data_IF_061729839867
#
_entry.id   IF_061729839867
#
_cell.length_a   1.000
_cell.length_b   1.000
_cell.length_c   1.000
_cell.angle_alpha   90.00
_cell.angle_beta   90.00
_cell.angle_gamma   90.00
#
_symmetry.space_group_name_H-M   'P 1'
#
loop_
_entity.id
_entity.type
_entity.pdbx_description
1 polymer ?
#
# COMPACT_ATOMS: atom_id res chain seq x y z
N UNK A 1 9.90 -12.60 19.38
CA UNK A 1 10.62 -11.02 19.34
C UNK A 1 10.18 -10.72 17.81
N UNK A 2 9.79 -9.63 17.78
CA UNK A 2 9.45 -8.86 16.80
C UNK A 2 10.78 -8.57 16.24
N UNK A 3 11.57 -8.50 15.29
CA UNK A 3 12.79 -8.23 14.63
C UNK A 3 12.12 -7.14 13.83
N UNK A 4 12.05 -5.51 14.26
CA UNK A 4 12.28 -4.61 12.96
C UNK A 4 13.56 -4.03 12.61
N UNK A 5 13.35 -4.28 11.10
CA UNK A 5 14.40 -3.68 10.76
C UNK A 5 14.13 -2.65 9.89
N UNK A 6 14.83 -1.22 9.94
CA UNK A 6 14.80 -0.34 9.75
C UNK A 6 16.28 -0.55 8.30
N UNK A 7 15.31 0.33 7.05
CA UNK A 7 16.33 0.71 6.31
C UNK A 7 17.42 1.48 6.77
N UNK A 8 18.70 0.50 6.73
CA UNK A 8 19.92 1.59 6.64
C UNK A 8 19.78 2.36 5.74
N UNK A 9 20.13 3.91 5.68
CA UNK A 9 20.23 5.08 4.83
C UNK A 9 20.82 4.79 3.75
N UNK A 10 20.98 3.45 3.25
CA UNK A 10 21.63 3.39 1.91
C UNK A 10 20.63 2.53 1.12
N UNK A 11 19.98 4.02 0.46
CA UNK A 11 19.41 3.41 -0.90
C UNK A 11 20.22 2.82 -1.83
N UNK A 12 20.93 2.97 -2.18
CA UNK A 12 21.68 2.37 -2.95
C UNK A 12 21.72 0.64 -2.80
N UNK A 13 21.26 0.38 -1.99
CA UNK A 13 20.86 -1.46 -1.64
C UNK A 13 19.96 -1.56 -2.02
N UNK A 14 18.92 -0.64 -2.59
CA UNK A 14 17.14 -0.84 -3.00
C UNK A 14 17.84 -1.14 -4.37
N UNK A 15 18.37 -1.53 -4.95
CA UNK A 15 18.52 -2.19 -6.37
C UNK A 15 18.35 -1.00 -7.83
N UNK A 16 18.36 0.52 -7.45
CA UNK A 16 17.62 1.78 -7.75
C UNK A 16 16.19 1.84 -8.41
N UNK A 17 15.48 1.51 -7.56
CA UNK A 17 14.42 0.84 -7.78
C UNK A 17 13.82 2.41 -7.36
N UNK A 18 14.50 3.51 -6.86
CA UNK A 18 13.99 4.90 -6.79
C UNK A 18 14.02 5.50 -7.56
N UNK A 19 12.52 6.18 -8.16
CA UNK A 19 13.00 7.51 -9.03
C UNK A 19 12.89 8.86 -8.50
N UNK A 20 13.52 9.47 -9.12
CA UNK A 20 13.45 10.95 -8.31
C UNK A 20 12.40 11.48 -8.26
N UNK A 21 12.22 12.63 -7.10
CA UNK A 21 11.04 13.52 -7.32
C UNK A 21 10.94 14.03 -8.54
N UNK A 22 9.35 14.33 -8.26
CA UNK A 22 8.95 14.53 -10.03
C UNK A 22 9.19 13.64 -11.40
N UNK A 23 9.47 12.35 -11.39
CA UNK A 23 9.45 11.60 -12.31
C UNK A 23 8.56 11.60 -13.27
N UNK A 24 7.59 11.40 -12.61
CA UNK A 24 5.94 11.12 -14.10
C UNK A 24 5.41 12.46 -13.81
N UNK A 25 5.78 13.58 -13.45
CA UNK A 25 5.09 15.35 -13.85
C UNK A 25 4.55 15.41 -12.83
N UNK A 26 3.41 15.71 -12.71
CA UNK A 26 2.22 16.47 -12.11
C UNK A 26 1.07 16.24 -12.58
N UNK A 27 0.35 15.91 -13.76
CA UNK A 27 -0.84 15.39 -14.32
C UNK A 27 -1.64 14.61 -13.46
N UNK A 28 -2.76 15.02 -13.54
CA UNK A 28 -4.34 14.60 -13.49
C UNK A 28 -4.01 13.23 -14.13
N UNK A 29 -3.26 12.93 -15.36
CA UNK A 29 -3.71 12.20 -15.43
C UNK A 29 -2.91 11.07 -15.54
N UNK A 30 -1.89 11.25 -14.77
CA UNK A 30 -1.37 9.53 -13.80
C UNK A 30 -2.02 9.28 -12.58
N UNK A 31 -2.90 9.90 -12.38
CA UNK A 31 -4.10 8.90 -11.68
C UNK A 31 -4.96 8.39 -12.49
N UNK A 32 -4.98 6.71 -12.52
CA UNK A 32 -5.70 5.82 -13.28
C UNK A 32 -6.57 5.25 -12.08
N UNK A 33 -7.53 5.35 -13.03
CA UNK A 33 -8.81 4.45 -12.12
C UNK A 33 -8.99 3.31 -13.42
N UNK A 34 -8.90 2.07 -12.70
CA UNK A 34 -9.76 0.59 -13.61
C UNK A 34 -10.59 0.41 -13.23
N UNK A 35 -11.89 0.95 -13.69
CA UNK A 35 -13.37 0.57 -13.60
C UNK A 35 -13.76 -0.97 -13.24
N UNK A 36 -14.52 -1.64 -12.87
CA UNK A 36 -14.52 -3.33 -12.96
C UNK A 36 -13.64 -4.28 -13.24
N UNK A 37 -12.37 -3.46 -12.18
CA UNK A 37 -10.99 -4.40 -12.77
C UNK A 37 -11.20 -6.12 -11.85
N UNK A 38 -11.98 -6.14 -10.82
CA UNK A 38 -12.25 -7.24 -10.03
C UNK A 38 -13.20 -7.57 -10.94
N UNK A 39 -14.12 -8.93 -10.76
CA UNK A 39 -15.07 -9.47 -11.18
C UNK A 39 -15.90 -9.08 -10.24
N UNK A 40 -17.29 -9.31 -10.44
CA UNK A 40 -18.26 -9.47 -9.18
C UNK A 40 -17.72 -10.39 -8.12
N UNK A 41 -17.45 -12.20 -8.27
CA UNK A 41 -17.12 -12.96 -7.60
C UNK A 41 -16.09 -12.84 -6.89
N UNK A 42 -15.08 -11.66 -7.24
CA UNK A 42 -14.06 -11.70 -6.60
C UNK A 42 -14.03 -10.92 -5.55
N UNK A 43 -14.42 -9.40 -5.98
CA UNK A 43 -14.91 -8.46 -4.85
C UNK A 43 -16.03 -9.27 -3.89
N UNK A 44 -16.94 -9.78 -4.24
CA UNK A 44 -17.79 -9.94 -3.00
C UNK A 44 -17.07 -11.14 -2.17
N UNK A 45 -16.43 -12.15 -2.54
CA UNK A 45 -15.63 -12.99 -2.14
C UNK A 45 -14.45 -12.09 -0.98
N UNK A 46 -13.91 -11.23 -1.45
CA UNK A 46 -13.29 -10.62 -0.76
C UNK A 46 -13.67 -9.54 0.26
N UNK A 47 -14.88 -9.50 -0.11
CA UNK A 47 -15.43 -8.41 0.78
C UNK A 47 -16.13 -8.87 1.87
N UNK A 48 -16.91 -10.16 1.29
CA UNK A 48 -17.70 -11.06 2.29
C UNK A 48 -16.34 -11.60 3.17
N UNK A 49 -15.11 -11.90 3.21
CA UNK A 49 -13.75 -12.08 3.96
C UNK A 49 -13.40 -11.32 4.94
N UNK A 50 -13.52 -9.92 4.06
CA UNK A 50 -12.94 -8.84 4.96
C UNK A 50 -14.11 -8.31 6.02
N UNK A 51 -15.32 -8.11 5.56
CA UNK A 51 -16.63 -7.85 6.81
C UNK A 51 -16.62 -8.95 7.72
N UNK A 52 -16.42 -10.31 7.79
CA UNK A 52 -16.46 -11.29 8.37
C UNK A 52 -15.48 -11.53 9.57
N UNK A 53 -14.05 -10.59 8.91
CA UNK A 53 -12.84 -11.03 9.86
C UNK A 53 -12.72 -10.34 10.92
N UNK A 54 -12.66 -11.36 12.11
CA UNK A 54 -12.18 -10.66 13.53
C UNK A 54 -10.76 -11.01 13.78
N UNK A 55 -9.80 -11.05 13.29
CA UNK A 55 -8.39 -11.36 13.32
C UNK A 55 -7.87 -10.29 12.42
N UNK A 56 -7.12 -9.21 13.22
CA UNK A 56 -6.31 -7.80 12.42
C UNK A 56 -5.39 -8.06 13.28
N UNK A 57 -4.21 -7.39 12.90
CA UNK A 57 -3.03 -7.27 13.11
C UNK A 57 -2.78 -6.19 14.20
N UNK A 58 -1.79 -5.99 14.79
CA UNK A 58 -1.38 -5.11 16.27
C UNK A 58 -0.10 -4.89 15.32
N UNK A 59 0.33 -3.40 15.51
CA UNK A 59 1.68 -2.83 15.04
C UNK A 59 2.30 -2.37 16.13
N UNK A 60 3.25 -2.11 16.32
CA UNK A 60 3.97 -1.29 17.96
C UNK A 60 4.78 -0.32 17.11
N UNK A 61 4.68 1.27 17.55
CA UNK A 61 5.30 1.67 17.40
C UNK A 61 6.81 1.83 17.52
N UNK A 62 7.81 2.41 17.07
CA UNK A 62 8.57 2.20 16.99
C UNK A 62 9.73 3.49 17.92
N UNK A 63 10.12 4.29 18.67
CA UNK A 63 10.67 4.97 19.25
C UNK A 63 12.63 4.85 19.02
N UNK A 64 13.14 5.98 19.39
CA UNK A 64 14.95 6.06 19.09
C UNK A 64 15.10 6.25 20.47
N UNK A 65 16.37 6.02 20.67
CA UNK A 65 17.01 5.98 22.43
C UNK A 65 16.49 7.11 22.98
N UNK A 66 16.49 8.48 22.33
CA UNK A 66 15.42 9.12 22.82
C UNK A 66 14.65 9.19 23.57
N UNK A 67 12.93 8.57 22.99
CA UNK A 67 12.01 8.04 23.17
C UNK A 67 10.85 9.15 22.22
N UNK A 68 12.10 9.52 21.32
CA UNK A 68 11.15 10.21 20.07
C UNK A 68 10.37 9.07 19.33
N UNK A 69 8.92 9.14 18.69
CA UNK A 69 8.30 7.99 17.85
C UNK A 69 8.87 8.03 16.39
N UNK A 70 9.83 7.37 15.93
CA UNK A 70 9.99 7.37 14.52
C UNK A 70 9.18 7.16 13.54
N UNK A 71 8.19 5.87 14.27
CA UNK A 71 7.43 5.14 13.45
C UNK A 71 6.21 4.85 13.95
N UNK A 72 5.05 5.59 13.83
CA UNK A 72 3.78 4.99 14.52
C UNK A 72 2.72 4.33 13.79
N UNK A 73 2.99 2.80 14.36
CA UNK A 73 2.39 1.93 13.97
C UNK A 73 0.97 1.26 14.42
N UNK A 74 0.92 2.40 15.61
CA UNK A 74 -0.43 2.29 16.44
C UNK A 74 -1.70 2.63 15.56
N UNK A 75 -1.28 3.93 14.74
CA UNK A 75 -2.36 4.49 14.13
C UNK A 75 -3.35 3.28 13.17
N UNK A 76 -2.53 2.39 12.86
CA UNK A 76 -2.82 1.20 11.86
C UNK A 76 -3.17 -0.06 13.22
N UNK A 77 -3.03 -0.13 14.32
CA UNK A 77 -3.60 -1.15 15.28
C UNK A 77 -5.23 -1.50 14.89
N UNK A 78 -5.01 -2.77 14.40
CA UNK A 78 -6.74 -3.41 14.93
C UNK A 78 -7.36 -3.10 13.59
N UNK A 79 -6.54 -2.36 12.18
CA UNK A 79 -7.02 -2.16 11.06
C UNK A 79 -6.50 -3.13 10.33
N UNK A 80 -5.07 -4.08 9.76
CA UNK A 80 -4.50 -4.02 8.67
C UNK A 80 -4.88 -5.48 8.91
N UNK A 81 -4.78 -6.32 8.04
CA UNK A 81 -4.68 -8.27 8.19
C UNK A 81 -3.18 -8.08 7.42
N UNK A 82 -1.84 -8.19 7.47
CA UNK A 82 -0.82 -8.61 7.09
C UNK A 82 -1.37 -9.92 5.41
N UNK A 83 -0.20 -10.10 5.03
CA UNK A 83 -0.02 -11.16 3.83
C UNK A 83 -0.22 -12.66 5.04
N UNK A 84 1.16 -12.48 6.32
CA UNK A 84 1.30 -13.59 7.07
C UNK A 84 -0.15 -13.77 7.88
N UNK A 85 -1.15 -12.91 8.11
CA UNK A 85 -2.77 -13.57 8.77
C UNK A 85 -3.56 -13.75 7.93
N UNK A 86 -3.54 -13.23 6.42
CA UNK A 86 -4.29 -13.79 5.80
C UNK A 86 -3.46 -15.33 4.99
N UNK A 87 -2.53 -15.81 4.92
CA UNK A 87 -2.17 -17.08 4.94
C UNK A 87 -2.73 -17.80 6.39
N UNK A 88 -2.64 -17.54 7.23
CA UNK A 88 -2.78 -18.74 8.22
C UNK A 88 -5.11 -18.29 8.12
N UNK A 89 -5.73 -17.24 7.67
CA UNK A 89 -7.07 -17.26 7.69
C UNK A 89 -7.54 -18.28 6.09
N UNK A 90 -7.30 -17.62 5.55
CA UNK A 90 -7.48 -18.19 4.00
C UNK A 90 -6.55 -18.18 2.88
N UNK A 91 -6.14 -19.24 2.99
CA UNK A 91 -5.33 -19.09 1.43
C UNK A 91 -6.04 -18.98 0.03
N UNK A 92 -7.52 -19.01 0.28
CA UNK A 92 -8.14 -18.60 -1.20
C UNK A 92 -7.87 -17.39 -1.14
N UNK A 93 -7.93 -16.36 0.03
CA UNK A 93 -8.19 -15.00 -0.16
C UNK A 93 -6.49 -14.58 -0.43
N UNK A 94 -5.50 -15.35 -0.04
CA UNK A 94 -4.24 -14.86 -0.43
C UNK A 94 -3.71 -15.20 -2.14
N UNK A 95 -4.52 -16.18 -2.53
CA UNK A 95 -4.68 -16.75 -4.35
C UNK A 95 -5.20 -15.68 -5.07
N UNK A 96 -6.38 -15.18 -4.88
CA UNK A 96 -7.10 -14.25 -5.34
C UNK A 96 -6.68 -12.98 -4.91
N UNK A 97 -6.21 -12.02 -4.01
CA UNK A 97 -5.33 -11.39 -4.10
C UNK A 97 -4.13 -11.00 -5.10
N UNK A 98 -3.45 -12.37 -5.07
CA UNK A 98 -2.22 -12.74 -6.17
C UNK A 98 -2.26 -12.04 -6.84
N UNK A 99 -3.25 -13.06 -7.73
CA UNK A 99 -4.33 -13.35 -9.46
C UNK A 99 -4.59 -11.22 -9.28
N UNK A 100 -5.05 -10.79 -8.57
CA UNK A 100 -5.39 -9.39 -9.24
C UNK A 100 -4.05 -8.34 -9.05
N UNK A 101 -2.71 -9.00 -8.16
CA UNK A 101 -1.35 -7.68 -8.36
C UNK A 101 -1.03 -8.54 -9.65
N UNK A 102 -0.88 -9.63 -10.14
CA UNK A 102 -0.36 -9.85 -11.01
C UNK A 102 -0.82 -9.72 -12.77
N UNK A 103 -1.90 -9.28 -12.49
CA UNK A 103 -3.11 -8.33 -13.76
C UNK A 103 -3.13 -7.26 -13.42
N UNK A 104 -2.55 -6.54 -12.11
CA UNK A 104 -2.37 -5.17 -12.38
C UNK A 104 -1.24 -4.68 -12.89
N UNK A 105 -0.18 -5.67 -12.45
CA UNK A 105 1.07 -5.18 -12.88
C UNK A 105 1.26 -5.06 -14.14
N UNK A 106 0.72 -6.12 -15.14
CA UNK A 106 0.46 -5.52 -16.76
C UNK A 106 0.46 -3.98 -16.99
N UNK A 107 -1.12 -3.29 -16.56
CA UNK A 107 -1.86 -2.36 -16.53
C UNK A 107 -0.43 -1.31 -16.21
N UNK A 108 -0.13 -1.16 -14.44
CA UNK A 108 0.74 -0.09 -14.65
C UNK A 108 2.31 -0.33 -15.00
N UNK A 109 2.77 -1.74 -15.40
CA UNK A 109 3.92 -1.47 -16.45
C UNK A 109 3.82 -1.03 -17.65
N UNK A 110 2.40 -1.49 -18.22
CA UNK A 110 2.03 -0.98 -19.87
C UNK A 110 2.46 0.89 -19.59
N UNK A 111 1.55 1.60 -18.88
CA UNK A 111 0.91 2.67 -18.42
C UNK A 111 1.82 3.47 -18.17
N UNK A 112 2.78 2.97 -17.23
CA UNK A 112 3.80 4.00 -16.90
C UNK A 112 4.91 3.96 -17.55
N UNK A 113 4.92 2.53 -19.16
CA UNK A 113 6.00 2.16 -19.41
C UNK A 113 7.57 1.75 -18.46
N UNK A 114 7.26 1.35 -17.44
CA UNK A 114 8.18 0.94 -16.29
C UNK A 114 8.26 -0.83 -16.15
N UNK A 115 8.53 -1.16 -15.51
CA UNK A 115 8.89 -2.35 -14.56
C UNK A 115 8.40 -2.81 -13.18
N UNK A 116 7.84 -2.96 -12.62
CA UNK A 116 7.32 -2.15 -10.93
C UNK A 116 7.14 -3.47 -10.36
N UNK A 117 7.78 -3.78 -9.77
CA UNK A 117 7.82 -4.55 -8.25
C UNK A 117 6.94 -4.64 -7.20
N UNK A 118 5.67 -5.25 -7.11
CA UNK A 118 4.55 -5.31 -5.69
C UNK A 118 5.75 -5.43 -4.89
N UNK A 119 4.75 -4.73 -3.13
CA UNK A 119 5.24 -4.67 -2.13
C UNK A 119 3.88 -6.13 -1.77
N UNK A 120 4.45 -6.57 -0.56
CA UNK A 120 3.47 -7.26 0.31
C UNK A 120 2.04 -7.18 0.13
N UNK A 121 0.29 -7.68 -0.17
CA UNK A 121 -0.61 -7.36 0.28
C UNK A 121 -0.87 -7.73 1.72
N UNK A 122 -1.99 -6.38 1.79
CA UNK A 122 -2.62 -6.35 2.92
C UNK A 122 -4.36 -5.97 2.76
N UNK A 123 -5.05 -6.31 3.45
CA UNK A 123 -6.59 -6.05 3.50
C UNK A 123 -6.40 -4.79 4.70
N UNK A 124 -7.09 -4.06 4.39
CA UNK A 124 -7.06 -2.57 5.87
C UNK A 124 -8.59 -2.27 5.60
N UNK A 125 -9.12 -2.11 6.92
CA UNK A 125 -10.62 -1.68 7.19
C UNK A 125 -10.04 -0.25 7.95
N UNK A 126 -11.61 0.60 7.37
CA UNK A 126 -11.32 2.00 7.93
C UNK A 126 -12.70 2.05 8.86
N UNK A 127 -12.49 2.02 9.48
CA UNK A 127 -13.97 2.44 10.48
C UNK A 127 -14.54 3.57 10.95
N UNK A 128 -15.60 4.12 11.18
CA UNK A 128 -16.05 5.39 11.75
C UNK A 128 -14.72 6.18 12.19
N UNK A 129 -14.39 7.64 12.29
CA UNK A 129 -13.73 8.21 12.86
C UNK A 129 -11.99 8.22 12.58
N UNK A 130 -11.87 7.44 11.16
CA UNK A 130 -10.47 7.07 10.54
C UNK A 130 -10.77 7.45 9.57
N UNK A 131 -9.59 8.89 9.53
CA UNK A 131 -8.89 9.70 7.71
C UNK A 131 -7.63 9.12 7.48
N UNK A 132 -7.18 9.55 6.50
CA UNK A 132 -5.65 9.64 6.03
C UNK A 132 -5.34 11.20 6.10
N UNK A 133 -4.37 11.67 6.93
CA UNK A 133 -4.23 13.33 6.36
C UNK A 133 -3.38 13.51 5.46
N UNK A 134 -3.05 14.51 4.20
CA UNK A 134 -2.22 14.42 3.25
C UNK A 134 -0.90 14.10 3.38
N UNK A 135 -0.72 13.37 2.73
CA UNK A 135 1.09 12.42 2.61
C UNK A 135 1.49 12.38 1.13
N UNK A 136 2.61 11.68 0.93
CA UNK A 136 3.04 11.09 -0.52
C UNK A 136 4.20 10.21 0.30
N UNK A 137 3.76 8.89 -0.51
CA UNK A 137 4.15 7.72 0.10
C UNK A 137 5.51 7.22 0.58
N UNK A 138 6.47 7.99 -0.41
CA UNK A 138 8.11 7.56 -0.98
C UNK A 138 8.67 8.58 -0.06
N UNK A 139 8.05 10.19 -0.10
CA UNK A 139 9.12 11.55 0.39
C UNK A 139 8.25 11.90 1.36
N UNK A 140 9.21 13.03 1.86
CA UNK A 140 8.07 14.30 2.83
C UNK A 140 7.92 15.22 1.86
N UNK A 141 6.39 15.43 2.46
CA UNK A 141 5.58 16.76 1.36
C UNK A 141 5.89 17.87 1.82
N UNK A 142 6.39 18.37 3.52
CA UNK A 142 5.95 19.65 3.82
C UNK A 142 7.22 19.78 4.47
N UNK A 143 7.18 20.98 5.40
CA UNK A 143 8.70 21.52 5.60
C UNK A 143 10.02 21.50 5.27
N UNK A 144 11.10 21.84 5.49
CA UNK A 144 12.17 22.37 5.36
C UNK A 144 12.61 20.97 4.37
N UNK A 145 12.20 19.59 4.70
CA UNK A 145 12.97 18.49 3.77
C UNK A 145 11.97 17.84 2.98
N UNK A 146 11.04 19.08 2.39
CA UNK A 146 9.77 18.57 1.55
C UNK A 146 10.74 18.43 0.02
N UNK A 147 10.21 16.75 -0.21
CA UNK A 147 11.09 16.40 -1.47
C UNK A 147 12.22 15.18 -0.69
N UNK A 148 12.84 15.11 0.50
CA UNK A 148 13.63 14.30 0.86
C UNK A 148 12.83 12.69 0.56
N UNK A 149 13.61 11.60 0.64
CA UNK A 149 13.01 10.64 0.70
C UNK A 149 12.80 10.01 2.29
N UNK A 150 11.10 9.82 2.62
CA UNK A 150 11.03 9.08 4.16
C UNK A 150 10.88 7.81 4.04
N UNK A 151 10.83 7.08 5.47
CA UNK A 151 10.75 5.94 5.86
C UNK A 151 10.75 4.79 4.76
N UNK A 152 10.16 4.83 3.33
CA UNK A 152 9.53 4.61 2.30
C UNK A 152 10.12 4.52 0.94
N UNK A 153 11.47 5.08 0.56
CA UNK A 153 11.48 5.68 -0.35
C UNK A 153 11.60 4.60 -1.56
N UNK A 154 10.82 3.36 -1.55
CA UNK A 154 10.89 2.48 -2.68
C UNK A 154 9.40 2.31 -2.83
N UNK A 155 8.50 3.55 -2.77
CA UNK A 155 6.69 3.41 -2.89
C UNK A 155 6.59 4.20 -3.62
N UNK A 156 7.48 3.45 -5.39
CA UNK A 156 7.41 4.80 -6.58
C UNK A 156 6.15 5.01 -6.69
N UNK A 157 5.32 4.00 -7.08
CA UNK A 157 4.13 4.11 -6.92
C UNK A 157 2.69 3.23 -5.82
N UNK A 158 1.79 3.85 -5.96
CA UNK A 158 1.11 3.52 -4.65
C UNK A 158 -0.35 3.33 -5.32
N UNK A 159 -0.99 2.28 -4.73
CA UNK A 159 -2.95 2.20 -5.29
C UNK A 159 -3.39 1.63 -4.00
N UNK A 160 -5.23 1.51 -4.78
CA UNK A 160 -5.60 0.62 -3.82
C UNK A 160 -7.16 -0.59 -5.06
N UNK A 161 -7.09 -1.15 -3.98
CA UNK A 161 -8.39 -2.15 -4.76
C UNK A 161 -9.60 -1.81 -3.92
N UNK A 162 -11.11 -1.33 -4.33
CA UNK A 162 -11.94 -0.86 -2.75
C UNK A 162 -12.61 -2.14 -3.16
N UNK A 163 -13.21 -2.56 -1.98
CA UNK A 163 -13.86 -4.02 -1.56
C UNK A 163 -15.50 -3.56 -1.67
N UNK A 164 -15.82 -2.47 -1.54
CA UNK A 164 -17.19 -1.69 -0.92
C UNK A 164 -17.66 -0.45 -1.22
N UNK A 165 -18.70 -0.04 -0.88
CA UNK A 165 -18.71 1.61 -0.73
C UNK A 165 -19.90 2.03 -0.03
N UNK A 166 -20.06 0.64 0.40
CA UNK A 166 -21.63 1.03 1.94
C UNK A 166 -21.11 1.66 2.97
N UNK A 167 -20.50 2.80 2.71
CA UNK A 167 -20.01 3.83 3.47
C UNK A 167 -20.08 5.22 3.21
N UNK A 168 -20.35 5.95 4.35
CA UNK A 168 -19.68 7.28 4.04
C UNK A 168 -18.54 7.99 4.25
N UNK A 169 -18.44 9.00 3.24
CA UNK A 169 -17.08 9.94 3.49
C UNK A 169 -15.74 8.95 3.13
N UNK A 170 -14.53 8.76 3.33
CA UNK A 170 -13.80 8.03 2.94
C UNK A 170 -13.62 8.58 1.39
N UNK A 171 -13.79 9.18 0.88
CA UNK A 171 -13.24 9.89 -0.33
C UNK A 171 -11.94 9.71 -0.73
N UNK A 172 -11.04 9.57 -1.68
CA UNK A 172 -9.79 9.97 -2.07
C UNK A 172 -9.77 10.75 -2.47
N UNK A 173 -8.69 11.91 -1.98
CA UNK A 173 -8.64 13.43 -2.89
C UNK A 173 -6.81 13.18 -3.39
N UNK A 174 -6.95 14.65 -4.12
CA UNK A 174 -5.16 14.83 -4.59
C UNK A 174 -5.48 16.34 -4.38
N UNK A 175 -5.19 16.78 -3.39
CA UNK A 175 -4.87 18.53 -3.66
C UNK A 175 -4.18 19.14 -4.44
N UNK A 176 -2.88 18.35 -4.88
CA UNK A 176 -2.29 19.15 -5.65
C UNK A 176 -2.61 19.23 -7.34
N UNK A 177 -3.93 17.91 -7.63
CA UNK A 177 -4.74 18.19 -9.00
C UNK A 177 -5.84 18.72 -8.89
N UNK A 178 -5.84 19.01 -7.75
CA UNK A 178 -7.30 19.31 -7.15
C UNK A 178 -8.85 18.85 -7.49
N UNK A 179 -8.65 17.18 -7.10
CA UNK A 179 -9.35 15.93 -7.45
C UNK A 179 -9.81 15.25 -6.31
N UNK A 180 -11.23 14.69 -5.82
CA UNK A 180 -11.81 14.26 -4.88
C UNK A 180 -13.06 13.20 -5.32
N UNK A 181 -12.91 12.14 -5.26
CA UNK A 181 -13.89 10.99 -5.52
C UNK A 181 -14.23 10.27 -4.67
N UNK A 182 -15.21 9.51 -4.55
CA UNK A 182 -15.89 8.50 -3.76
C UNK A 182 -15.28 6.87 -4.73
N UNK A 183 -14.36 6.12 -4.44
CA UNK A 183 -14.03 4.73 -5.21
C UNK A 183 -15.18 4.05 -5.40
N UNK A 184 -15.10 3.40 -5.85
CA UNK A 184 -16.12 2.31 -6.69
C UNK A 184 -15.36 1.03 -6.22
N UNK A 185 -16.20 0.07 -5.89
CA UNK A 185 -15.94 -1.24 -5.45
C UNK A 185 -15.77 -1.77 -6.90
N UNK A 186 -15.12 -2.89 -6.40
CA UNK A 186 -14.10 -3.79 -7.87
C UNK A 186 -13.29 -2.68 -8.47
N UNK A 187 -12.85 -1.37 -8.19
CA UNK A 187 -11.93 -0.86 -9.03
C UNK A 187 -11.01 -1.05 -8.37
N UNK A 188 -10.28 -0.52 -9.42
CA UNK A 188 -8.45 -0.33 -9.26
C UNK A 188 -7.42 1.00 -9.56
N UNK A 189 -7.57 1.61 -8.19
CA UNK A 189 -7.05 3.26 -8.78
C UNK A 189 -5.43 3.10 -8.37
N UNK A 190 -4.21 3.80 -9.41
CA UNK A 190 -3.25 3.24 -9.17
C UNK A 190 -2.05 4.91 -9.48
N UNK A 191 -1.51 5.35 -8.76
CA UNK A 191 -0.69 6.52 -9.19
C UNK A 191 0.90 6.49 -8.76
N UNK A 192 1.44 8.17 -8.91
CA UNK A 192 2.93 7.78 -8.13
C UNK A 192 2.99 8.14 -6.78
N UNK A 193 3.77 7.61 -6.31
CA UNK A 193 3.93 8.01 -4.94
C UNK A 193 4.53 9.01 -4.29
N UNK A 194 5.22 9.80 -4.84
CA UNK A 194 5.85 11.14 -5.04
C UNK A 194 5.28 12.31 -4.08
N UNK A 195 6.32 13.21 -4.09
CA UNK A 195 5.29 14.75 -3.01
C UNK A 195 4.53 15.17 -4.29
N UNK A 196 4.68 15.17 -6.09
CA UNK A 196 3.61 15.78 -6.53
C UNK A 196 2.01 14.76 -6.68
N UNK A 197 2.03 13.79 -5.88
CA UNK A 197 0.97 13.24 -6.01
C UNK A 197 0.64 13.16 -4.26
N UNK A 198 0.83 14.14 -3.75
CA UNK A 198 -0.12 13.81 -2.16
C UNK A 198 -1.44 13.76 -2.32
N UNK A 199 -1.70 12.78 -1.29
CA UNK A 199 -2.98 12.27 -0.68
C UNK A 199 -3.25 11.98 -0.18
N UNK A 200 -4.81 11.88 0.33
CA UNK A 200 -5.56 11.46 1.63
C UNK A 200 -6.87 11.14 1.68
N UNK A 201 -7.40 10.36 2.54
CA UNK A 201 -8.48 10.03 2.64
C UNK A 201 -9.77 11.10 3.64
N UNK A 202 -10.79 11.50 3.31
CA UNK A 202 -11.30 12.17 4.21
C UNK A 202 -12.18 11.15 5.29
N UNK A 203 -12.76 11.88 6.00
CA UNK A 203 -12.88 11.07 6.91
C UNK A 203 -14.27 9.86 7.15
N UNK A 204 -14.00 8.35 7.63
CA UNK A 204 -15.39 7.61 7.64
C UNK A 204 -16.36 8.33 8.53
N UNK A 205 -17.20 8.83 8.04
CA UNK A 205 -18.46 9.05 9.08
C UNK A 205 -19.66 8.09 9.15
N UNK A 206 -19.68 7.05 8.42
CA UNK A 206 -20.72 6.08 8.72
C UNK A 206 -20.27 4.44 8.06
N UNK A 207 -20.60 3.63 8.30
CA UNK A 207 -19.85 2.27 8.13
C UNK A 207 -18.39 1.92 8.04
N UNK A 208 -17.95 0.96 7.31
CA UNK A 208 -16.43 0.51 7.51
C UNK A 208 -15.78 0.45 5.79
N UNK A 209 -15.01 1.11 5.69
CA UNK A 209 -14.47 1.11 4.41
C UNK A 209 -13.73 0.01 4.08
N UNK A 210 -13.16 -1.38 3.27
CA UNK A 210 -12.57 -2.05 3.26
C UNK A 210 -11.50 -1.68 1.84
N UNK A 211 -10.34 -1.91 2.03
CA UNK A 211 -9.26 -1.98 0.60
C UNK A 211 -8.31 -2.30 0.79
N UNK A 212 -7.32 -3.33 -0.16
CA UNK A 212 -6.50 -3.73 -0.68
C UNK A 212 -4.86 -2.50 -0.92
N UNK A 213 -4.44 -2.47 -0.45
CA UNK A 213 -3.83 -1.21 -0.65
C UNK A 213 -2.23 -1.70 -1.52
N UNK A 214 -1.52 -1.42 -2.13
CA UNK A 214 -0.23 -1.98 -2.62
C UNK A 214 0.37 -0.75 -3.02
N UNK A 215 1.79 -0.94 -3.15
CA UNK A 215 2.92 -0.55 -3.46
C UNK A 215 3.62 -0.91 -4.40
N UNK A 216 3.99 -0.55 -5.45
CA UNK A 216 5.22 -0.68 -6.43
C UNK A 216 6.85 0.13 -6.26
N UNK A 217 7.26 -0.67 -6.65
CA UNK A 217 8.76 -0.34 -6.34
C UNK A 217 9.41 -0.11 -8.25
N UNK A 218 9.85 0.48 -8.29
CA UNK A 218 10.12 0.71 -10.13
C UNK A 218 11.83 -0.30 -9.96
N UNK A 219 12.30 -1.23 -10.98
CA UNK A 219 13.20 -1.52 -11.26
C UNK A 219 13.91 -0.50 -11.96
N UNK A 220 15.30 0.44 -11.86
CA UNK A 220 16.14 1.19 -12.70
C UNK A 220 16.27 1.21 -14.62
N UNK A 221 16.49 -0.46 -14.54
CA UNK A 221 16.58 -0.55 -15.86
C UNK A 221 15.89 -1.66 -16.60
N UNK A 222 15.02 -1.55 -17.10
CA UNK A 222 14.29 -2.38 -18.08
C UNK A 222 15.45 -3.33 -18.75
N UNK A 223 16.68 -3.33 -18.82
CA UNK A 223 17.52 -4.31 -19.53
C UNK A 223 18.07 -4.82 -18.08
N UNK A 224 18.29 -4.59 -17.17
CA UNK A 224 19.00 -5.23 -16.08
C UNK A 224 18.16 -6.87 -15.99
N UNK A 225 18.64 -7.46 -16.08
CA UNK A 225 17.96 -8.89 -16.03
C UNK A 225 17.14 -9.20 -14.83
N UNK A 226 15.85 -9.26 -15.17
CA UNK A 226 15.08 -9.74 -13.82
C UNK A 226 15.25 -10.99 -13.70
N UNK A 227 15.05 -11.64 -12.75
CA UNK A 227 14.90 -12.60 -12.28
C UNK A 227 14.13 -13.45 -13.36
N UNK A 228 14.30 -14.40 -14.44
CA UNK A 228 13.52 -14.77 -15.36
C UNK A 228 11.84 -15.32 -15.17
N UNK A 229 11.35 -15.23 -14.54
CA UNK A 229 10.23 -15.75 -14.39
C UNK A 229 8.46 -14.77 -14.05
N UNK A 230 9.08 -13.54 -14.06
CA UNK A 230 7.43 -12.83 -14.04
C UNK A 230 6.57 -13.12 -12.93
N UNK A 231 6.62 -14.23 -12.37
CA UNK A 231 6.28 -14.44 -10.96
C UNK A 231 7.00 -13.78 -10.01
N UNK A 232 6.39 -13.25 -9.32
CA UNK A 232 6.88 -12.72 -8.00
C UNK A 232 6.65 -13.74 -7.02
N UNK A 233 7.62 -13.81 -6.66
CA UNK A 233 7.49 -14.96 -5.49
C UNK A 233 7.36 -14.33 -4.03
N UNK A 234 6.01 -14.55 -3.71
CA UNK A 234 5.77 -13.18 -2.13
C UNK A 234 6.04 -13.79 -1.02
N UNK A 235 6.63 -14.60 -1.08
CA UNK A 235 7.00 -15.03 -0.21
C UNK A 235 8.51 -15.29 0.18
N UNK A 236 9.26 -14.63 -0.94
CA UNK A 236 10.71 -14.60 -0.72
C UNK A 236 11.11 -12.95 -0.58
N UNK A 237 10.09 -11.91 -0.84
CA UNK A 237 10.25 -10.72 -0.71
C UNK A 237 10.46 -10.34 0.92
N UNK A 238 9.51 -11.11 1.83
CA UNK A 238 9.95 -11.05 3.66
C UNK A 238 10.71 -11.44 3.95
N UNK A 239 11.71 -12.24 2.96
CA UNK A 239 13.15 -13.17 3.96
C UNK A 239 14.23 -12.67 2.88
N UNK A 240 14.40 -12.08 1.55
CA UNK A 240 15.20 -12.32 0.98
C UNK A 240 15.82 -10.79 0.78
N UNK A 241 15.36 -9.75 1.29
CA UNK A 241 16.07 -8.13 1.37
C UNK A 241 15.97 -7.53 2.61
N UNK A 242 17.50 -7.90 3.13
CA UNK A 242 18.03 -7.38 4.32
C UNK A 242 17.48 -5.56 4.75
N UNK A 243 17.37 -5.29 3.47
CA UNK A 243 16.96 -3.74 3.50
C UNK A 243 15.68 -3.66 3.73
N UNK A 244 14.71 -4.42 3.86
CA UNK A 244 13.49 -4.16 3.93
C UNK A 244 12.74 -3.99 5.36
N UNK A 245 11.83 -3.10 5.36
CA UNK A 245 11.29 -2.74 6.84
C UNK A 245 10.45 -3.94 7.01
N UNK A 246 10.04 -4.60 7.31
CA UNK A 246 9.36 -5.63 7.96
C UNK A 246 8.53 -5.25 9.28
N UNK A 247 7.89 -4.74 8.82
CA UNK A 247 6.46 -4.30 9.98
C UNK A 247 6.16 -5.81 10.71
N UNK A 248 6.65 -6.57 11.71
CA UNK A 248 5.64 -7.39 11.86
C UNK A 248 4.40 -6.54 12.42
N UNK A 249 3.89 -6.73 12.13
CA UNK A 249 2.14 -7.49 13.19
C UNK A 249 1.79 -8.31 13.51
N UNK A 250 1.18 -8.30 15.18
CA UNK A 250 0.53 -9.61 15.75
C UNK A 250 -0.73 -9.22 15.71
N UNK A 251 -1.29 -10.65 15.47
CA UNK A 251 -2.42 -10.62 15.84
C UNK A 251 -3.90 -10.22 17.22
N UNK A 252 -4.46 -9.07 17.44
CA UNK A 252 -4.88 -9.14 18.61
C UNK A 252 -5.47 -10.10 18.86
N UNK A 253 -5.37 -10.76 19.94
CA UNK A 253 -6.13 -11.30 20.70
C UNK A 253 -7.40 -10.43 21.73
N UNK A 254 -8.57 -10.18 21.30
CA UNK A 254 -9.69 -9.99 22.33
C UNK A 254 -9.85 -10.50 23.10
N UNK A 255 -9.65 -9.91 23.74
CA UNK A 255 -10.12 -10.32 25.65
C UNK A 255 -12.05 -10.70 25.15
N UNK A 256 -12.37 -11.89 25.13
CA UNK A 256 -13.57 -12.51 25.62
C UNK A 256 -14.19 -11.55 26.70
#
# INVERSE_FOLDING_TARGET
>A
MIEERIPTNNYESVQGSITPSGFFGNSVDMIVELENFMTEEEQEFLFNFASNNTTWDYTISKKNENGTVIYDADIWADRVATLHTLQKLNQKVVDTVHGLFDRLKIEVDKFYNVNAKATSPAIVRWPVGTRQEPHADKELHTGPDAGKPNDFPWYDLAGLFYLNDDYEGGELYFPNQGIQFKPKPGAAYFFPGDMNYVHGVTEITSGIRYVIPFFWTILKHTNDKQPDNGVYKWDNVLVEDPNHIHIVMKPIKRKE
#
